data_IF_980194229779
#
_entry.id   IF_980194229779
#
_cell.length_a   1.000
_cell.length_b   1.000
_cell.length_c   1.000
_cell.angle_alpha   90.00
_cell.angle_beta   90.00
_cell.angle_gamma   90.00
#
_symmetry.space_group_name_H-M   'P 1'
#
loop_
_entity.id
_entity.type
_entity.pdbx_description
1 polymer ?
#
# COMPACT_ATOMS: atom_id res chain seq x y z
N UNK A 1 -40.43 -8.80 -16.45
CA UNK A 1 -39.62 -10.06 -16.80
C UNK A 1 -38.34 -10.45 -15.42
N UNK A 2 -37.55 -11.12 -15.32
CA UNK A 2 -36.43 -11.60 -14.33
C UNK A 2 -35.25 -11.06 -14.46
N UNK A 3 -35.02 -10.71 -15.46
CA UNK A 3 -33.91 -10.04 -15.75
C UNK A 3 -34.15 -8.34 -16.97
N UNK A 4 -33.56 -7.35 -16.56
CA UNK A 4 -33.55 -5.88 -17.50
C UNK A 4 -32.15 -5.60 -17.61
N UNK A 5 -32.03 -5.78 -19.07
CA UNK A 5 -30.75 -4.85 -19.51
C UNK A 5 -30.97 -3.84 -19.93
N UNK A 6 -30.27 -2.74 -19.43
CA UNK A 6 -30.10 -1.33 -20.32
C UNK A 6 -28.72 -0.90 -19.94
N UNK A 7 -27.50 -1.40 -20.81
CA UNK A 7 -26.01 -1.58 -20.77
C UNK A 7 -26.57 -0.97 -22.16
N UNK A 8 -24.89 -0.14 -22.11
CA UNK A 8 -24.07 0.95 -23.83
C UNK A 8 -25.48 1.37 -23.90
N UNK A 9 -26.13 2.16 -22.71
CA UNK A 9 -27.12 3.86 -23.24
C UNK A 9 -25.77 5.09 -22.53
N UNK A 10 -27.13 5.81 -23.23
CA UNK A 10 -26.83 7.47 -22.93
C UNK A 10 -27.35 7.69 -21.22
N UNK A 11 -27.66 7.08 -20.40
CA UNK A 11 -28.85 7.55 -19.33
C UNK A 11 -27.02 7.92 -18.58
N UNK A 12 -27.76 9.23 -17.72
CA UNK A 12 -27.47 9.94 -17.15
C UNK A 12 -27.76 10.24 -15.82
N UNK A 13 -28.80 9.86 -15.49
CA UNK A 13 -30.10 9.88 -14.19
C UNK A 13 -31.07 8.67 -13.96
N UNK A 14 -30.92 7.95 -12.97
CA UNK A 14 -32.13 7.57 -12.15
C UNK A 14 -32.49 8.14 -11.66
N UNK A 15 -34.19 8.31 -12.14
CA UNK A 15 -35.32 9.06 -11.49
C UNK A 15 -36.10 8.22 -10.44
N UNK A 16 -36.76 8.81 -9.03
CA UNK A 16 -37.05 7.77 -8.06
C UNK A 16 -38.34 6.95 -8.90
N UNK A 17 -38.34 5.48 -8.28
CA UNK A 17 -38.77 4.96 -8.54
C UNK A 17 -39.39 4.44 -10.23
N UNK A 18 -38.11 4.25 -10.76
CA UNK A 18 -37.92 4.06 -12.39
C UNK A 18 -38.52 2.60 -12.52
N UNK A 19 -38.44 1.45 -11.51
CA UNK A 19 -38.16 0.55 -12.35
C UNK A 19 -39.74 -0.24 -11.08
N UNK A 20 -40.64 0.81 -10.95
CA UNK A 20 -41.28 0.14 -9.43
C UNK A 20 -42.17 -0.68 -9.74
N UNK A 21 -43.08 -1.09 -11.46
CA UNK A 21 -43.84 -1.89 -11.79
C UNK A 21 -42.96 -2.99 -12.18
N UNK A 22 -41.99 -3.66 -11.72
CA UNK A 22 -40.69 -4.54 -11.82
C UNK A 22 -40.41 -5.62 -10.38
N UNK A 23 -41.62 -5.81 -10.06
CA UNK A 23 -41.42 -6.23 -8.72
C UNK A 23 -41.00 -7.83 -8.58
N UNK A 24 -40.86 -8.26 -9.73
CA UNK A 24 -40.25 -9.97 -9.95
C UNK A 24 -39.05 -10.07 -10.37
N UNK A 25 -38.20 -8.20 -10.88
CA UNK A 25 -36.80 -8.14 -10.81
C UNK A 25 -35.79 -8.87 -10.18
N UNK A 26 -34.67 -9.68 -10.48
CA UNK A 26 -33.94 -10.37 -9.96
C UNK A 26 -32.64 -9.73 -10.67
N UNK A 27 -31.89 -9.56 -11.54
CA UNK A 27 -31.12 -8.79 -12.44
C UNK A 27 -31.01 -7.56 -13.09
N UNK A 28 -30.63 -6.36 -12.54
CA UNK A 28 -30.42 -5.22 -13.17
C UNK A 28 -29.60 -4.77 -13.86
N UNK A 29 -29.15 -4.24 -14.74
CA UNK A 29 -27.79 -4.28 -15.32
C UNK A 29 -28.04 -2.68 -16.36
N UNK A 30 -27.34 -1.78 -15.31
CA UNK A 30 -27.41 -0.08 -16.33
C UNK A 30 -25.41 -0.09 -16.41
N UNK A 31 -24.73 -1.06 -16.64
CA UNK A 31 -23.64 -1.22 -17.06
C UNK A 31 -23.18 0.47 -18.56
N UNK A 32 -22.26 0.81 -18.72
CA UNK A 32 -21.59 1.61 -19.22
C UNK A 32 -22.98 2.51 -19.83
N UNK A 33 -23.32 3.34 -18.89
CA UNK A 33 -24.05 4.91 -19.00
C UNK A 33 -23.60 5.73 -18.19
N UNK A 34 -23.97 6.89 -18.42
CA UNK A 34 -23.09 8.39 -17.80
C UNK A 34 -23.39 8.39 -17.01
N UNK A 35 -24.35 7.46 -15.91
CA UNK A 35 -24.68 8.20 -14.48
C UNK A 35 -24.07 8.69 -13.69
N UNK A 36 -24.10 9.94 -13.54
CA UNK A 36 -23.53 10.89 -12.29
C UNK A 36 -24.16 11.23 -11.00
N UNK A 37 -25.79 10.57 -10.93
CA UNK A 37 -25.97 10.70 -9.66
C UNK A 37 -27.20 9.69 -10.15
N UNK A 38 -27.77 9.03 -8.68
CA UNK A 38 -28.56 8.24 -8.23
C UNK A 38 -29.66 9.03 -7.29
N UNK A 39 -30.70 8.95 -7.89
CA UNK A 39 -31.75 9.41 -6.79
C UNK A 39 -31.98 8.21 -5.72
N UNK A 40 -32.22 8.55 -4.16
CA UNK A 40 -32.68 8.24 -3.31
C UNK A 40 -34.56 7.14 -3.74
N UNK A 41 -33.89 6.20 -3.27
CA UNK A 41 -35.17 5.53 -4.07
C UNK A 41 -35.66 5.37 -5.67
N UNK A 42 -34.13 5.20 -6.60
CA UNK A 42 -34.73 4.91 -7.63
C UNK A 42 -34.37 3.49 -7.75
N UNK A 43 -34.23 2.65 -6.76
CA UNK A 43 -34.26 1.23 -7.01
C UNK A 43 -35.42 0.97 -5.75
N UNK A 44 -36.31 1.65 -5.79
CA UNK A 44 -37.46 0.71 -4.55
C UNK A 44 -38.08 0.27 -4.77
N UNK A 45 -38.48 -0.90 -3.64
CA UNK A 45 -39.41 -1.81 -4.46
C UNK A 45 -39.12 -3.04 -4.75
N UNK A 46 -37.86 -3.11 -5.48
CA UNK A 46 -37.11 -4.31 -5.95
C UNK A 46 -36.93 -5.56 -5.08
N UNK A 47 -38.29 -6.13 -4.35
CA UNK A 47 -37.77 -6.90 -3.52
C UNK A 47 -37.03 -8.10 -3.93
N UNK A 48 -37.15 -8.68 -5.02
CA UNK A 48 -36.32 -9.83 -5.67
C UNK A 48 -35.13 -9.35 -6.29
N UNK A 49 -34.77 -8.03 -6.16
CA UNK A 49 -33.39 -8.14 -6.67
C UNK A 49 -32.26 -8.86 -6.04
N UNK A 50 -31.52 -9.48 -6.80
CA UNK A 50 -30.21 -10.21 -6.38
C UNK A 50 -28.79 -9.31 -6.94
N UNK A 51 -28.69 -9.08 -8.00
CA UNK A 51 -27.49 -8.57 -9.01
C UNK A 51 -28.20 -6.76 -9.53
N UNK A 52 -27.06 -5.80 -8.97
CA UNK A 52 -27.14 -5.00 -9.74
C UNK A 52 -25.84 -4.02 -9.98
N UNK A 53 -26.09 -4.12 -11.45
CA UNK A 53 -24.72 -3.44 -12.09
C UNK A 53 -24.56 -2.26 -12.51
N UNK A 54 -24.21 -1.23 -11.60
CA UNK A 54 -24.00 0.20 -12.15
C UNK A 54 -22.19 0.34 -12.38
N UNK A 55 -21.63 -0.69 -13.32
CA UNK A 55 -20.05 -0.55 -13.77
C UNK A 55 -19.87 0.11 -14.79
N UNK A 56 -18.89 0.72 -15.03
CA UNK A 56 -18.82 1.88 -16.31
C UNK A 56 -19.86 2.85 -15.94
N UNK A 57 -19.99 3.40 -15.19
CA UNK A 57 -20.73 4.91 -14.87
C UNK A 57 -19.19 6.14 -14.51
N UNK A 58 -20.62 7.24 -14.32
CA UNK A 58 -20.19 8.60 -13.47
C UNK A 58 -20.21 8.24 -12.43
N UNK A 59 -20.89 7.81 -11.24
CA UNK A 59 -20.75 8.21 -9.98
C UNK A 59 -19.33 8.31 -9.52
N UNK A 60 -19.67 9.79 -8.70
CA UNK A 60 -18.37 10.10 -7.68
C UNK A 60 -18.73 9.89 -6.45
N UNK A 61 -20.41 9.50 -5.92
CA UNK A 61 -20.43 9.30 -4.55
C UNK A 61 -21.81 8.33 -4.54
N UNK A 62 -21.77 7.82 -3.76
CA UNK A 62 -22.96 6.29 -3.07
C UNK A 62 -23.87 7.34 -1.71
N UNK A 63 -25.12 7.66 -2.29
CA UNK A 63 -25.97 8.02 -1.43
C UNK A 63 -26.53 6.26 -1.00
N UNK A 64 -26.78 6.13 0.24
CA UNK A 64 -27.32 4.95 1.12
C UNK A 64 -28.74 4.83 0.94
N UNK A 65 -29.70 5.80 0.76
CA UNK A 65 -30.93 5.64 0.48
C UNK A 65 -31.24 5.44 -1.14
N UNK A 66 -30.30 5.55 -1.86
CA UNK A 66 -30.08 4.49 -3.30
C UNK A 66 -30.76 3.29 -3.17
N UNK A 67 -30.11 2.65 -2.16
CA UNK A 67 -30.29 1.53 -1.95
C UNK A 67 -31.24 1.12 -0.99
N UNK A 68 -32.38 1.85 -0.76
CA UNK A 68 -33.15 1.12 0.32
C UNK A 68 -34.55 0.30 -0.77
N UNK A 69 -34.88 -0.85 0.24
CA UNK A 69 -35.60 -1.78 0.50
C UNK A 69 -35.37 -2.74 -0.88
N UNK A 70 -33.96 -3.06 -0.64
CA UNK A 70 -33.23 -4.20 -1.37
C UNK A 70 -33.01 -5.16 -0.33
N UNK A 71 -33.84 -5.98 -0.04
CA UNK A 71 -33.29 -7.33 1.07
C UNK A 71 -32.83 -8.29 0.42
N UNK A 72 -32.88 -8.40 -0.65
CA UNK A 72 -32.43 -9.68 -1.67
C UNK A 72 -31.29 -9.54 -2.43
N UNK A 73 -30.66 -8.23 -1.89
CA UNK A 73 -29.34 -7.76 -2.96
C UNK A 73 -28.05 -8.34 -2.24
N UNK A 74 -27.44 -9.42 -3.25
CA UNK A 74 -26.19 -10.73 -3.38
C UNK A 74 -25.03 -9.76 -3.73
N UNK A 75 -25.39 -9.27 -5.28
CA UNK A 75 -23.97 -9.19 -5.55
C UNK A 75 -24.51 -7.16 -6.43
N UNK A 76 -23.71 -6.46 -6.03
CA UNK A 76 -23.23 -5.31 -6.18
C UNK A 76 -22.27 -4.84 -7.02
N UNK A 77 -22.25 -4.47 -8.52
CA UNK A 77 -20.76 -4.13 -9.10
C UNK A 77 -20.91 -2.23 -9.52
N UNK A 78 -20.03 -1.87 -8.89
CA UNK A 78 -19.91 -0.16 -8.77
C UNK A 78 -18.44 0.24 -9.23
N UNK A 79 -17.61 -0.58 -10.65
CA UNK A 79 -16.35 -0.51 -10.86
C UNK A 79 -16.04 0.40 -12.14
N UNK A 80 -15.08 0.80 -12.31
CA UNK A 80 -14.88 1.96 -13.21
C UNK A 80 -15.89 2.87 -13.32
N UNK A 81 -16.10 3.64 -11.93
CA UNK A 81 -16.62 4.80 -11.31
C UNK A 81 -15.68 6.04 -11.37
N UNK A 82 -15.97 7.07 -10.23
CA UNK A 82 -15.31 7.91 -10.21
C UNK A 82 -15.55 8.37 -8.51
N UNK A 83 -15.97 6.96 -7.91
CA UNK A 83 -15.96 6.84 -6.49
C UNK A 83 -15.02 7.60 -5.75
N UNK A 84 -14.90 8.45 -5.03
CA UNK A 84 -13.58 8.78 -3.62
C UNK A 84 -13.35 9.05 -2.83
N UNK A 85 -14.75 8.13 -1.80
CA UNK A 85 -15.10 7.30 -0.52
C UNK A 85 -16.40 7.13 -0.43
N UNK A 86 -16.05 5.65 0.78
CA UNK A 86 -16.94 4.76 1.41
C UNK A 86 -16.64 5.35 2.78
N UNK A 87 -17.62 5.43 3.26
CA UNK A 87 -18.23 4.91 5.63
C UNK A 87 -18.85 3.81 5.34
N UNK A 88 -18.84 3.57 6.60
CA UNK A 88 -20.05 2.83 7.46
C UNK A 88 -21.43 2.79 7.13
N UNK A 89 -22.07 3.61 6.87
CA UNK A 89 -23.07 3.98 6.38
C UNK A 89 -23.44 3.74 4.77
N UNK A 90 -22.34 3.97 3.67
CA UNK A 90 -22.51 3.88 2.23
C UNK A 90 -23.86 2.69 1.93
N UNK A 91 -23.35 1.86 2.60
CA UNK A 91 -24.13 0.58 2.36
C UNK A 91 -24.79 -0.34 3.28
N UNK A 92 -25.30 0.59 4.44
CA UNK A 92 -25.95 0.23 5.12
C UNK A 92 -27.54 -0.27 5.07
N UNK A 93 -28.11 0.26 4.35
CA UNK A 93 -29.69 -0.36 3.76
C UNK A 93 -29.56 -1.60 3.36
N UNK A 94 -27.73 -1.81 2.53
CA UNK A 94 -28.16 -3.52 1.84
C UNK A 94 -27.12 -4.66 2.83
N UNK A 95 -27.33 -4.66 4.70
CA UNK A 95 -26.87 -5.88 5.12
C UNK A 95 -26.34 -7.14 4.32
N UNK A 96 -27.30 -7.87 3.58
CA UNK A 96 -27.32 -9.09 2.85
C UNK A 96 -26.07 -9.08 1.51
N UNK A 97 -25.44 -8.40 1.57
CA UNK A 97 -24.68 -8.00 0.48
C UNK A 97 -23.59 -8.75 0.89
N UNK A 98 -22.97 -9.88 -0.70
CA UNK A 98 -22.01 -10.53 -0.16
C UNK A 98 -21.12 -10.57 -1.46
N UNK A 99 -21.20 -9.81 -2.60
CA UNK A 99 -20.24 -9.77 -3.17
C UNK A 99 -20.14 -8.24 -3.53
N UNK A 100 -19.15 -6.97 -3.24
CA UNK A 100 -18.74 -5.61 -3.83
C UNK A 100 -17.85 -5.91 -4.22
N UNK A 101 -18.01 -5.40 -5.79
CA UNK A 101 -16.94 -4.67 -6.41
C UNK A 101 -16.95 -3.21 -6.56
N UNK A 102 -15.97 -2.64 -5.98
CA UNK A 102 -15.54 -1.33 -6.29
C UNK A 102 -14.12 -1.09 -6.99
N UNK A 103 -13.83 -2.28 -8.11
CA UNK A 103 -12.40 -2.19 -8.79
C UNK A 103 -12.62 -0.48 -9.70
N UNK A 104 -11.00 -0.53 -10.19
CA UNK A 104 -11.21 0.84 -10.90
C UNK A 104 -12.10 2.47 -10.51
N UNK A 105 -11.71 2.26 -9.56
CA UNK A 105 -12.48 4.33 -9.08
C UNK A 105 -11.29 4.98 -8.31
N UNK A 106 -11.70 5.99 -7.31
CA UNK A 106 -10.82 6.46 -6.84
C UNK A 106 -10.54 6.84 -5.47
N UNK A 107 -10.68 5.61 -4.33
CA UNK A 107 -10.69 5.70 -2.95
C UNK A 107 -9.58 5.44 -2.39
N UNK A 108 -8.87 6.47 -1.73
CA UNK A 108 -7.63 6.54 -1.35
C UNK A 108 -7.38 6.30 -0.06
N UNK A 109 -8.37 6.14 1.37
CA UNK A 109 -8.59 5.33 2.39
C UNK A 109 -9.55 4.45 2.96
N UNK A 110 -9.25 3.33 3.54
CA UNK A 110 -10.36 2.37 4.15
C UNK A 110 -10.00 2.80 5.50
N UNK A 111 -11.63 3.67 5.81
CA UNK A 111 -11.01 3.86 7.70
C UNK A 111 -11.61 2.59 8.37
N UNK A 112 -11.49 2.45 9.67
CA UNK A 112 -12.01 1.43 10.75
C UNK A 112 -13.79 1.44 10.29
N UNK A 113 -14.49 0.27 10.17
CA UNK A 113 -15.82 -0.26 10.42
C UNK A 113 -16.24 0.34 9.00
N UNK A 114 -15.37 0.58 7.66
CA UNK A 114 -15.53 0.95 6.52
C UNK A 114 -16.96 -0.04 5.93
N UNK A 115 -16.73 -1.39 6.77
CA UNK A 115 -17.87 -2.61 6.00
C UNK A 115 -18.24 -2.92 6.77
N UNK A 116 -18.25 -2.32 8.21
CA UNK A 116 -19.09 -3.13 9.57
C UNK A 116 -20.12 -3.68 9.42
N UNK A 117 -21.33 -2.59 8.25
CA UNK A 117 -22.46 -2.84 8.34
C UNK A 117 -23.25 -4.09 7.11
N UNK A 118 -22.19 -4.88 6.84
CA UNK A 118 -22.32 -5.61 5.91
C UNK A 118 -21.89 -7.36 5.92
N UNK A 119 -22.29 -7.68 7.43
CA UNK A 119 -21.65 -9.57 8.13
C UNK A 119 -21.42 -9.82 7.24
N UNK A 120 -22.54 -9.89 5.96
CA UNK A 120 -23.14 -11.34 4.65
C UNK A 120 -21.51 -11.41 3.89
N UNK A 121 -20.67 -9.69 3.75
CA UNK A 121 -20.22 -9.93 2.66
C UNK A 121 -18.62 -11.38 2.54
N UNK A 122 -18.65 -11.94 1.53
CA UNK A 122 -17.36 -12.72 1.17
C UNK A 122 -16.56 -12.62 -0.03
N UNK A 123 -16.97 -11.33 -0.73
CA UNK A 123 -16.02 -10.75 -1.86
C UNK A 123 -16.34 -9.35 -1.54
N UNK A 124 -15.16 -9.07 -1.51
CA UNK A 124 -14.43 -7.62 -1.92
C UNK A 124 -13.33 -7.14 -2.68
N UNK A 125 -13.83 -6.42 -3.70
CA UNK A 125 -13.02 -6.18 -4.84
C UNK A 125 -12.87 -4.63 -5.19
N UNK A 126 -11.44 -4.09 -4.78
CA UNK A 126 -11.23 -2.61 -4.91
C UNK A 126 -9.74 -2.35 -5.23
N UNK A 127 -9.49 -3.16 -6.64
CA UNK A 127 -8.14 -3.71 -7.32
C UNK A 127 -8.63 -1.80 -7.94
N UNK A 128 -7.01 -1.45 -8.24
CA UNK A 128 -7.10 -0.35 -9.31
C UNK A 128 -7.78 0.89 -8.82
N UNK A 129 -7.62 0.83 -7.38
CA UNK A 129 -8.10 2.55 -6.62
C UNK A 129 -6.58 3.44 -6.13
N UNK A 130 -6.85 4.36 -5.42
CA UNK A 130 -5.62 5.28 -4.85
C UNK A 130 -5.20 4.99 -3.87
N UNK A 131 -5.61 4.04 -3.09
CA UNK A 131 -5.87 3.58 -1.81
C UNK A 131 -4.21 3.69 -0.89
N UNK A 132 -3.87 4.44 -0.47
CA UNK A 132 -2.55 4.48 0.06
C UNK A 132 -2.69 4.22 1.82
N UNK A 133 -3.94 3.72 2.40
CA UNK A 133 -3.68 3.57 4.07
C UNK A 133 -5.06 3.27 4.29
N UNK A 134 -4.76 1.90 4.98
CA UNK A 134 -6.16 0.80 5.51
C UNK A 134 -5.81 0.90 6.93
N UNK A 135 -6.69 1.73 7.62
CA UNK A 135 -6.65 1.49 9.35
C UNK A 135 -6.77 0.10 9.68
N UNK A 136 -6.16 -0.30 11.07
CA UNK A 136 -6.65 -1.27 11.88
C UNK A 136 -8.13 -1.36 12.07
N UNK A 137 -8.58 -2.40 12.02
CA UNK A 137 -9.99 -2.90 11.65
C UNK A 137 -10.88 -2.15 10.81
N UNK A 138 -10.03 -1.97 9.82
CA UNK A 138 -10.89 -1.98 8.39
C UNK A 138 -11.91 -2.57 7.84
N UNK A 139 -11.53 -3.94 8.09
CA UNK A 139 -12.28 -5.29 7.73
C UNK A 139 -13.03 -6.18 9.31
N UNK A 140 -12.78 -5.49 10.07
CA UNK A 140 -13.64 -5.95 11.21
C UNK A 140 -14.65 -6.47 11.17
N UNK A 141 -15.11 -7.62 11.69
CA UNK A 141 -17.10 -7.95 11.87
C UNK A 141 -17.03 -8.92 10.51
N UNK A 142 -16.39 -8.79 9.24
CA UNK A 142 -16.28 -9.49 8.08
C UNK A 142 -16.21 -10.94 8.32
N UNK A 143 -16.62 -11.85 9.22
CA UNK A 143 -16.50 -12.93 10.00
C UNK A 143 -16.59 -14.13 8.37
N UNK A 144 -17.23 -13.49 7.04
CA UNK A 144 -17.49 -14.68 5.72
C UNK A 144 -16.87 -14.18 4.88
N UNK A 145 -15.87 -13.27 5.04
CA UNK A 145 -15.44 -12.79 3.92
C UNK A 145 -14.28 -13.79 3.13
N UNK A 146 -13.70 -13.89 2.48
CA UNK A 146 -13.09 -15.11 1.56
C UNK A 146 -12.42 -14.79 0.92
N UNK A 147 -12.68 -13.52 -0.05
CA UNK A 147 -11.47 -12.67 -1.08
C UNK A 147 -11.81 -11.49 -0.39
N UNK A 148 -10.35 -10.64 -0.96
CA UNK A 148 -10.27 -9.09 -0.40
C UNK A 148 -9.05 -8.83 -1.62
N UNK A 149 -9.64 -8.30 -2.61
CA UNK A 149 -9.15 -8.01 -3.57
C UNK A 149 -8.51 -6.19 -3.90
N UNK A 150 -7.26 -5.95 -3.52
CA UNK A 150 -6.61 -4.41 -3.14
C UNK A 150 -5.61 -4.61 -3.91
N UNK A 151 -4.95 -5.03 -4.97
CA UNK A 151 -4.23 -5.07 -6.29
C UNK A 151 -4.27 -4.16 -6.94
N UNK A 152 -3.00 -3.56 -7.31
CA UNK A 152 -2.66 -1.85 -8.35
C UNK A 152 -3.12 -0.80 -7.50
N UNK A 153 -3.10 -0.63 -5.79
CA UNK A 153 -3.21 0.66 -5.18
C UNK A 153 -1.71 1.34 -4.59
N UNK A 154 -2.15 2.61 -3.91
CA UNK A 154 -0.68 2.87 -3.22
C UNK A 154 -0.48 2.72 -2.11
N UNK A 155 -0.63 1.39 -1.30
CA UNK A 155 -0.74 1.06 -0.18
C UNK A 155 0.79 0.80 0.00
N UNK A 156 1.57 1.41 1.61
CA UNK A 156 2.52 1.71 2.04
C UNK A 156 3.13 0.90 2.94
N UNK A 157 2.34 0.54 3.98
CA UNK A 157 3.01 0.04 5.30
C UNK A 157 1.31 -0.53 5.38
N UNK A 158 1.57 -1.77 5.85
CA UNK A 158 0.52 -2.73 6.81
C UNK A 158 0.72 -2.76 8.13
N UNK A 159 0.07 -2.52 9.06
CA UNK A 159 0.11 -2.39 10.85
C UNK A 159 -0.70 -3.33 10.80
N UNK A 160 -0.74 -3.69 12.59
CA UNK A 160 -1.09 -4.69 13.79
C UNK A 160 -2.53 -4.41 12.94
N UNK A 161 -3.12 -5.36 13.12
CA UNK A 161 -4.80 -5.76 12.96
C UNK A 161 -5.40 -4.88 11.78
N UNK A 162 -4.94 -4.98 11.09
CA UNK A 162 -5.11 -4.36 9.49
C UNK A 162 -5.54 -5.09 8.97
N UNK A 163 -5.43 -6.56 8.95
CA UNK A 163 -6.20 -8.04 8.19
C UNK A 163 -6.15 -8.74 9.42
N UNK A 164 -6.87 -8.56 10.34
CA UNK A 164 -6.49 -9.52 11.56
C UNK A 164 -8.26 -10.30 11.61
N UNK A 165 -8.41 -11.09 12.54
CA UNK A 165 -9.39 -12.19 12.37
C UNK A 165 -10.12 -12.40 11.35
N UNK A 166 -9.99 -12.21 10.08
CA UNK A 166 -10.76 -12.92 9.04
C UNK A 166 -10.65 -13.70 9.14
N UNK A 167 -11.69 -15.39 9.75
CA UNK A 167 -11.74 -16.34 9.55
C UNK A 167 -11.42 -17.05 8.63
N UNK A 168 -12.55 -16.61 7.73
CA UNK A 168 -13.04 -17.54 6.19
C UNK A 168 -12.08 -17.16 5.36
N UNK A 169 -11.10 -16.07 5.23
CA UNK A 169 -10.58 -15.41 4.17
C UNK A 169 -9.61 -16.18 3.69
N UNK A 170 -9.79 -16.72 2.15
CA UNK A 170 -9.23 -17.68 1.71
C UNK A 170 -7.87 -17.24 0.13
N UNK A 171 -8.16 -15.83 0.43
CA UNK A 171 -7.27 -15.08 -0.93
C UNK A 171 -7.46 -13.32 -0.21
N UNK A 172 -5.77 -12.78 -0.60
CA UNK A 172 -5.82 -11.70 -0.12
C UNK A 172 -4.79 -11.26 -1.08
N UNK A 173 -5.54 -10.41 -2.15
CA UNK A 173 -4.46 -9.68 -3.32
C UNK A 173 -4.02 -8.72 -2.75
N UNK A 174 -2.75 -8.31 -2.99
CA UNK A 174 -2.17 -6.83 -2.82
C UNK A 174 -1.09 -6.96 -3.32
N UNK A 175 -0.90 -7.43 -4.78
CA UNK A 175 -0.15 -7.35 -5.54
C UNK A 175 -0.03 -6.04 -6.30
N UNK A 176 1.24 -5.53 -6.92
CA UNK A 176 1.42 -4.18 -7.15
C UNK A 176 0.95 -2.96 -6.53
N UNK A 177 1.57 -2.78 -5.20
CA UNK A 177 1.16 -1.64 -4.77
C UNK A 177 2.75 -1.03 -4.11
N UNK A 178 3.04 -0.39 -3.09
CA UNK A 178 3.98 0.02 -2.46
C UNK A 178 4.31 -0.19 -1.34
N UNK A 179 4.42 -1.36 -1.08
CA UNK A 179 4.37 -1.85 0.54
C UNK A 179 6.02 -2.26 0.86
N UNK A 180 6.17 -1.46 1.93
CA UNK A 180 7.42 -1.13 1.89
C UNK A 180 8.01 -2.29 3.28
N UNK A 181 6.71 -2.48 3.99
CA UNK A 181 6.77 -3.49 5.23
C UNK A 181 5.57 -3.71 5.98
N UNK A 182 5.32 -4.92 6.20
CA UNK A 182 4.54 -5.66 6.78
C UNK A 182 5.07 -5.76 8.74
N UNK A 183 4.58 -5.08 9.17
CA UNK A 183 4.58 -5.28 10.76
C UNK A 183 4.09 -6.80 11.63
N UNK A 184 4.79 -7.51 12.51
CA UNK A 184 4.49 -8.59 13.31
C UNK A 184 3.07 -8.32 13.72
N UNK A 185 1.69 -9.28 12.95
CA UNK A 185 0.55 -9.33 13.74
C UNK A 185 -0.20 -8.36 12.56
N UNK A 186 0.20 -8.22 11.43
CA UNK A 186 -0.20 -7.14 10.93
C UNK A 186 -1.23 -8.28 9.67
N UNK A 187 -1.09 -9.48 9.90
CA UNK A 187 -2.08 -10.98 9.76
C UNK A 187 -2.31 -11.96 10.00
N UNK A 188 -2.76 -11.55 11.47
CA UNK A 188 -2.81 -12.17 12.39
C UNK A 188 -4.17 -13.19 12.68
N UNK A 189 -4.48 -14.39 13.11
CA UNK A 189 -5.51 -14.95 12.80
C UNK A 189 -6.40 -15.59 11.23
N UNK A 190 -5.49 -15.91 10.39
CA UNK A 190 -6.23 -15.71 9.04
C UNK A 190 -6.14 -17.57 8.97
N UNK A 191 -6.91 -18.55 9.71
CA UNK A 191 -6.73 -19.93 9.67
C UNK A 191 -6.83 -20.60 8.46
N UNK A 192 -7.85 -20.04 7.40
CA UNK A 192 -8.19 -20.56 5.95
C UNK A 192 -7.67 -19.62 5.01
N UNK A 193 -6.18 -18.80 4.87
CA UNK A 193 -5.58 -18.25 3.85
C UNK A 193 -5.33 -19.39 2.95
N UNK A 194 -4.96 -19.54 1.79
CA UNK A 194 -4.64 -19.72 0.93
C UNK A 194 -3.65 -19.73 -0.08
N UNK A 195 -4.08 -18.21 -0.54
CA UNK A 195 -3.00 -17.28 -1.41
C UNK A 195 -2.90 -15.76 -0.40
N UNK A 196 -1.60 -15.29 -0.44
CA UNK A 196 -1.28 -14.24 -0.03
C UNK A 196 -0.61 -12.96 -1.74
N UNK A 197 -0.93 -12.32 -2.35
CA UNK A 197 0.08 -11.82 -3.06
C UNK A 197 0.73 -10.27 -2.95
N UNK A 198 1.56 -10.89 -2.49
CA UNK A 198 3.20 -9.39 -2.24
C UNK A 198 3.87 -9.15 -3.59
N UNK A 199 3.94 -9.90 -4.64
CA UNK A 199 4.48 -9.62 -5.92
C UNK A 199 4.46 -8.25 -6.03
N UNK A 200 5.75 -7.24 -7.07
CA UNK A 200 5.40 -5.86 -7.33
C UNK A 200 5.18 -5.04 -6.01
N UNK A 201 6.03 -5.30 -5.19
CA UNK A 201 5.80 -4.23 -4.00
C UNK A 201 7.22 -3.68 -3.74
N UNK A 202 7.50 -2.93 -2.65
CA UNK A 202 9.06 -2.16 -2.10
C UNK A 202 9.19 -2.86 -1.00
N UNK A 203 8.78 -3.84 -0.93
CA UNK A 203 10.06 -4.68 0.46
C UNK A 203 11.25 -5.11 0.22
N UNK A 204 12.28 -4.08 0.87
CA UNK A 204 13.38 -4.70 1.14
C UNK A 204 13.65 -5.92 1.68
N UNK A 205 13.30 -6.92 3.44
CA UNK A 205 13.45 -7.45 3.80
C UNK A 205 12.54 -7.96 4.23
N UNK A 206 12.23 -8.78 5.47
CA UNK A 206 10.99 -9.65 5.78
C UNK A 206 11.88 -9.97 7.27
N UNK A 207 10.52 -9.14 7.78
CA UNK A 207 11.21 -9.43 9.67
C UNK A 207 10.63 -10.98 10.24
N UNK A 208 11.29 -11.16 11.18
CA UNK A 208 10.91 -12.48 12.14
C UNK A 208 9.50 -12.21 12.20
N UNK A 209 8.89 -13.25 12.17
CA UNK A 209 7.20 -13.31 12.77
C UNK A 209 6.40 -12.88 11.43
N UNK A 210 6.81 -12.50 10.28
CA UNK A 210 5.27 -11.48 9.42
C UNK A 210 4.76 -12.77 8.82
N UNK A 211 5.12 -13.74 9.09
CA UNK A 211 4.32 -14.77 8.18
C UNK A 211 4.08 -16.07 9.54
N UNK A 212 4.12 -15.67 10.85
CA UNK A 212 4.39 -16.87 11.55
C UNK A 212 3.06 -17.32 12.06
N UNK A 213 2.07 -16.63 11.73
CA UNK A 213 0.38 -16.92 12.12
C UNK A 213 -0.36 -17.55 10.96
N UNK A 214 0.59 -17.45 9.83
CA UNK A 214 -0.13 -17.79 8.61
C UNK A 214 -0.44 -19.77 8.47
N UNK A 215 -0.84 -20.14 7.63
CA UNK A 215 -1.07 -21.45 7.61
C UNK A 215 -0.14 -21.69 6.79
N UNK A 216 0.78 -22.84 7.00
CA UNK A 216 1.72 -23.66 6.44
C UNK A 216 1.71 -23.94 5.02
N UNK A 217 0.44 -24.14 4.67
CA UNK A 217 -0.01 -24.09 3.11
C UNK A 217 -0.62 -22.83 2.47
N UNK A 218 -0.11 -22.07 3.25
CA UNK A 218 -0.26 -20.68 2.05
C UNK A 218 0.56 -20.47 0.62
N UNK A 219 -0.24 -20.20 -0.19
CA UNK A 219 0.57 -19.26 -1.28
C UNK A 219 1.05 -18.03 -1.04
N UNK A 220 2.34 -18.03 -0.80
CA UNK A 220 3.04 -16.52 -0.50
C UNK A 220 3.60 -16.34 -1.94
N UNK A 221 3.57 -14.95 -2.51
CA UNK A 221 4.04 -14.27 -3.73
C UNK A 221 4.63 -13.30 -3.21
N UNK A 222 6.25 -13.15 -3.55
CA UNK A 222 7.33 -12.41 -3.53
C UNK A 222 8.26 -11.54 -4.35
N UNK A 223 8.02 -12.02 -5.69
CA UNK A 223 8.62 -11.50 -6.95
C UNK A 223 8.31 -10.08 -7.12
N UNK A 224 9.37 -9.56 -7.64
CA UNK A 224 9.57 -8.13 -7.72
C UNK A 224 9.67 -7.31 -7.03
N UNK A 225 10.23 -7.32 -5.78
CA UNK A 225 10.31 -6.63 -4.46
C UNK A 225 11.97 -6.16 -4.43
N UNK A 226 12.34 -5.13 -3.94
CA UNK A 226 13.77 -4.84 -3.71
C UNK A 226 14.43 -5.15 -3.09
N UNK A 227 14.69 -6.81 -2.80
CA UNK A 227 15.34 -7.45 -1.64
C UNK A 227 16.57 -7.39 -1.49
N UNK A 228 16.70 -7.17 -0.77
CA UNK A 228 18.28 -6.64 0.08
C UNK A 228 18.66 -8.11 0.86
N UNK A 229 19.74 -8.79 0.49
CA UNK A 229 20.39 -10.26 1.13
C UNK A 229 21.41 -10.19 1.70
N UNK A 230 21.49 -9.19 2.79
CA UNK A 230 22.37 -9.26 3.97
C UNK A 230 21.95 -9.51 5.11
N UNK A 231 22.54 -9.12 6.36
CA UNK A 231 22.09 -9.95 7.80
C UNK A 231 20.78 -10.04 8.50
N UNK A 232 20.20 -8.91 7.49
CA UNK A 232 18.80 -8.76 8.17
C UNK A 232 17.67 -10.08 7.82
N UNK A 233 18.19 -10.54 6.80
CA UNK A 233 17.77 -12.08 6.65
C UNK A 233 18.19 -12.96 6.89
N UNK A 234 18.74 -12.86 7.58
CA UNK A 234 19.17 -14.21 8.58
C UNK A 234 18.11 -14.99 9.27
N UNK A 235 17.54 -14.26 10.32
CA UNK A 235 16.48 -14.61 10.78
C UNK A 235 15.44 -15.07 10.14
N UNK A 236 15.00 -14.26 9.35
CA UNK A 236 14.33 -15.25 8.19
C UNK A 236 13.98 -15.99 7.79
N UNK A 237 15.47 -16.83 7.38
CA UNK A 237 16.14 -17.73 7.08
C UNK A 237 16.64 -18.78 8.05
N UNK A 238 16.20 -18.39 9.48
CA UNK A 238 16.16 -19.31 10.09
C UNK A 238 14.92 -19.44 10.56
N UNK A 239 13.77 -19.13 10.67
CA UNK A 239 12.33 -19.20 10.60
C UNK A 239 12.41 -20.48 9.87
N UNK A 240 11.33 -21.47 10.49
CA UNK A 240 10.46 -22.73 10.25
C UNK A 240 9.78 -22.26 9.32
N UNK A 241 9.90 -21.59 8.00
CA UNK A 241 9.30 -21.35 6.71
C UNK A 241 10.01 -22.08 5.68
N UNK A 242 9.43 -22.45 4.36
CA UNK A 242 9.71 -23.53 3.56
C UNK A 242 10.65 -22.44 2.84
N UNK A 243 11.75 -23.64 2.16
CA UNK A 243 12.88 -23.22 1.05
C UNK A 243 12.22 -22.73 0.05
N UNK A 244 11.05 -23.06 -0.48
CA UNK A 244 9.79 -22.56 -1.12
C UNK A 244 9.73 -21.11 -1.23
N UNK A 245 9.99 -20.28 -0.05
CA UNK A 245 9.83 -18.61 -0.23
C UNK A 245 11.12 -17.90 -0.74
N UNK A 246 11.99 -18.66 -0.64
CA UNK A 246 13.62 -18.08 -1.19
C UNK A 246 13.41 -18.47 -2.60
N UNK A 247 12.93 -19.34 -2.83
CA UNK A 247 12.71 -19.49 -4.34
C UNK A 247 12.36 -18.34 -5.14
N UNK A 248 11.47 -17.44 -4.39
CA UNK A 248 10.61 -16.44 -5.33
C UNK A 248 11.32 -15.16 -4.86
N UNK A 249 12.40 -15.30 -4.04
CA UNK A 249 13.27 -13.72 -3.53
C UNK A 249 14.73 -14.16 -4.61
N UNK A 250 14.51 -12.86 -5.46
CA UNK A 250 16.18 -12.70 -5.82
C UNK A 250 16.29 -10.81 -5.78
N UNK A 251 17.98 -11.39 -5.29
CA UNK A 251 18.23 -10.27 -4.30
C UNK A 251 18.46 -9.03 -5.31
N UNK A 252 18.40 -7.68 -4.83
CA UNK A 252 19.07 -6.11 -5.54
C UNK A 252 19.94 -6.11 -5.25
N UNK A 253 20.18 -5.81 -3.87
CA UNK A 253 21.46 -5.64 -3.11
C UNK A 253 21.89 -6.60 -2.08
N UNK A 254 23.18 -6.55 -1.35
CA UNK A 254 24.65 -5.78 -1.77
C UNK A 254 24.01 -6.18 -3.14
N UNK A 255 25.09 -5.49 -3.96
CA UNK A 255 25.72 -5.19 -5.16
C UNK A 255 25.87 -6.71 -5.72
N UNK A 256 27.04 -7.56 -4.61
CA UNK A 256 27.54 -8.60 -4.70
C UNK A 256 26.44 -10.36 -4.67
N UNK A 257 25.53 -9.38 -4.71
CA UNK A 257 24.07 -10.80 -4.89
C UNK A 257 23.29 -10.34 -5.90
N UNK A 258 23.44 -9.13 -6.48
CA UNK A 258 22.38 -8.83 -7.26
C UNK A 258 22.20 -9.50 -8.28
N UNK A 259 21.03 -10.22 -8.25
CA UNK A 259 20.08 -11.01 -9.15
C UNK A 259 20.04 -13.00 -8.73
N UNK A 260 21.08 -12.46 -7.85
CA UNK A 260 20.92 -13.99 -7.26
C UNK A 260 19.84 -14.90 -6.45
N UNK A 261 20.04 -15.72 -6.49
CA UNK A 261 18.13 -16.14 -5.68
C UNK A 261 19.14 -16.29 -3.82
N UNK A 262 17.81 -15.70 -3.41
CA UNK A 262 18.52 -15.82 -2.01
C UNK A 262 18.85 -17.66 -1.50
N UNK A 263 18.10 -18.21 -2.08
CA UNK A 263 18.52 -19.78 -1.68
C UNK A 263 19.95 -20.38 -1.89
N UNK A 264 20.24 -19.44 -3.15
CA UNK A 264 21.83 -20.08 -3.54
C UNK A 264 22.83 -19.73 -2.77
N UNK A 265 22.41 -18.59 -1.68
CA UNK A 265 23.12 -17.75 -1.10
C UNK A 265 23.24 -18.79 0.76
N UNK A 266 24.48 -18.89 1.07
CA UNK A 266 24.57 -19.43 2.18
C UNK A 266 24.25 -18.26 3.47
N UNK A 267 23.84 -19.00 4.03
CA UNK A 267 23.25 -18.00 5.38
C UNK A 267 24.18 -16.84 6.09
N UNK A 268 25.72 -17.70 6.32
CA UNK A 268 26.85 -17.41 6.76
C UNK A 268 27.60 -16.11 6.31
N UNK A 269 26.94 -15.74 4.93
CA UNK A 269 27.78 -15.09 3.81
C UNK A 269 26.50 -14.06 3.87
N UNK A 270 25.16 -13.80 4.21
CA UNK A 270 24.56 -13.06 4.53
C UNK A 270 24.86 -11.88 5.65
N UNK A 271 26.18 -10.75 5.41
CA UNK A 271 26.56 -10.30 6.63
C UNK A 271 26.11 -8.99 6.25
N UNK A 272 26.32 -8.09 7.64
CA UNK A 272 26.39 -6.55 7.54
C UNK A 272 27.61 -6.17 7.80
N UNK A 273 28.43 -5.09 7.40
CA UNK A 273 28.84 -4.42 7.53
C UNK A 273 28.82 -2.79 7.81
N UNK A 274 29.41 -2.99 9.11
CA UNK A 274 29.27 -1.16 9.81
C UNK A 274 30.07 0.13 9.05
N UNK A 275 29.25 0.74 8.73
CA UNK A 275 29.76 2.05 7.87
C UNK A 275 30.84 2.53 7.55
N UNK A 276 31.47 3.36 6.85
CA UNK A 276 32.45 3.58 7.23
C UNK A 276 32.78 4.91 6.00
N UNK A 277 32.78 6.20 6.65
CA UNK A 277 33.17 7.29 5.46
C UNK A 277 34.04 7.32 5.25
N UNK A 278 33.83 7.91 3.58
CA UNK A 278 35.27 7.64 2.46
C UNK A 278 35.99 8.99 2.81
N UNK A 279 34.85 9.77 2.83
CA UNK A 279 34.99 11.23 2.18
C UNK A 279 34.10 11.94 2.60
N UNK A 280 34.35 13.33 3.22
CA UNK A 280 33.37 14.17 3.85
C UNK A 280 34.25 15.62 3.13
N UNK A 281 33.68 16.37 1.98
CA UNK A 281 34.11 17.33 1.65
C UNK A 281 33.29 18.32 1.09
N UNK A 282 33.55 19.43 0.66
CA UNK A 282 32.79 20.68 -0.14
C UNK A 282 33.35 19.73 -1.93
N UNK A 283 32.15 19.96 -2.66
CA UNK A 283 31.85 20.26 -3.92
C UNK A 283 32.41 21.50 -4.91
N UNK A 284 33.62 21.62 -4.80
CA UNK A 284 33.89 22.69 -5.40
C UNK A 284 33.40 23.65 -6.73
N UNK A 285 33.45 22.33 -7.40
CA UNK A 285 33.59 22.46 -9.16
C UNK A 285 31.71 22.84 -8.98
N UNK A 286 30.33 22.78 -8.14
CA UNK A 286 29.33 22.71 -8.42
C UNK A 286 29.17 24.21 -7.78
N UNK A 287 30.01 24.39 -6.01
CA UNK A 287 29.49 26.07 -5.29
C UNK A 287 30.41 27.06 -5.99
N UNK A 288 31.26 26.97 -7.02
CA UNK A 288 31.49 28.06 -7.96
C UNK A 288 29.97 28.02 -8.83
N UNK A 289 29.59 27.39 -9.77
CA UNK A 289 29.01 27.72 -10.20
C UNK A 289 27.56 28.69 -9.92
N UNK A 290 27.45 28.26 -8.81
CA UNK A 290 25.88 28.62 -8.29
C UNK A 290 25.78 29.32 -6.95
N UNK A 291 26.32 30.37 -6.47
CA UNK A 291 27.09 31.06 -5.31
C UNK A 291 26.58 31.82 -4.71
N UNK A 292 25.37 30.99 -4.14
CA UNK A 292 24.41 30.79 -3.42
C UNK A 292 23.78 29.30 -2.62
N UNK A 293 24.64 29.30 -2.85
CA UNK A 293 24.24 27.27 -2.51
C UNK A 293 25.59 26.84 -1.95
N UNK A 294 25.73 25.89 -0.89
CA UNK A 294 26.93 25.08 0.03
C UNK A 294 26.88 23.43 -0.22
N UNK A 295 27.65 23.21 -1.67
CA UNK A 295 27.26 21.66 -1.93
C UNK A 295 28.61 21.09 -1.47
N UNK A 296 27.98 19.84 -0.33
CA UNK A 296 28.74 18.86 0.27
C UNK A 296 28.66 17.62 -0.02
N UNK A 297 29.78 16.79 0.21
CA UNK A 297 28.94 15.24 -0.44
C UNK A 297 30.19 14.24 0.43
N UNK A 298 29.21 13.60 0.90
CA UNK A 298 29.75 12.66 2.02
C UNK A 298 29.50 11.11 1.12
N UNK A 299 30.51 10.43 0.99
CA UNK A 299 30.81 9.30 0.18
C UNK A 299 31.27 8.48 1.53
N UNK A 300 30.16 6.98 2.13
CA UNK A 300 30.21 6.17 2.62
C UNK A 300 30.01 4.67 2.18
N UNK A 301 30.64 3.89 2.46
CA UNK A 301 30.21 2.39 2.33
C UNK A 301 29.76 1.80 3.62
N UNK A 302 29.49 0.52 3.19
CA UNK A 302 28.64 -0.35 3.84
C UNK A 302 27.83 -1.35 3.55
N UNK A 303 27.16 -2.11 4.64
CA UNK A 303 26.08 -3.14 3.97
C UNK A 303 25.31 -3.20 5.64
N UNK A 304 24.01 -2.99 4.97
CA UNK A 304 22.89 -2.26 4.51
C UNK A 304 23.84 -0.60 3.66
N UNK A 305 23.09 -0.29 2.50
CA UNK A 305 23.76 0.95 2.37
C UNK A 305 23.48 1.87 3.03
N UNK A 306 24.19 2.79 3.87
CA UNK A 306 24.27 3.48 4.93
C UNK A 306 23.55 4.70 4.55
N UNK A 307 22.42 5.33 5.59
CA UNK A 307 21.98 6.74 5.14
C UNK A 307 22.87 7.70 5.66
N UNK A 308 22.34 8.83 4.97
CA UNK A 308 23.50 10.41 5.57
C UNK A 308 22.53 11.01 6.03
N UNK A 309 23.04 11.67 7.74
CA UNK A 309 22.90 12.40 8.13
C UNK A 309 23.68 13.57 8.43
N UNK A 310 23.80 14.77 7.88
CA UNK A 310 24.23 15.72 8.40
C UNK A 310 23.87 16.39 9.57
N UNK A 311 24.81 16.84 10.17
CA UNK A 311 24.36 18.00 11.60
C UNK A 311 24.89 19.72 11.03
N UNK A 312 24.29 20.67 10.95
CA UNK A 312 24.58 21.63 10.60
C UNK A 312 25.44 22.62 11.82
N UNK A 313 26.67 23.82 11.62
CA UNK A 313 26.99 23.94 12.98
C UNK A 313 25.85 24.48 14.48
N UNK A 314 24.73 25.28 13.40
CA UNK A 314 23.59 25.34 14.67
C UNK A 314 23.10 24.27 15.05
N UNK A 315 23.42 23.01 14.80
CA UNK A 315 22.86 21.95 15.63
C UNK A 315 21.94 21.32 14.87
N UNK A 316 21.29 21.57 14.15
CA UNK A 316 20.01 21.15 12.68
C UNK A 316 21.00 19.76 12.24
N UNK A 317 19.94 18.98 12.64
CA UNK A 317 20.10 17.39 11.78
C UNK A 317 19.52 17.84 10.57
N UNK A 318 19.88 17.21 9.36
CA UNK A 318 18.73 16.75 8.21
C UNK A 318 19.68 14.99 7.47
N UNK A 319 18.38 14.49 7.29
CA UNK A 319 18.70 13.03 6.86
C UNK A 319 18.57 13.02 5.09
N UNK A 320 19.26 11.82 4.43
CA UNK A 320 18.52 10.89 3.30
C UNK A 320 16.89 11.44 2.89
N UNK A 321 16.69 12.40 2.16
CA UNK A 321 15.35 12.30 1.21
C UNK A 321 14.40 13.94 2.06
N UNK A 322 15.72 14.62 2.88
CA UNK A 322 14.80 15.52 3.55
C UNK A 322 15.10 16.60 2.27
N UNK A 323 13.89 17.60 2.30
CA UNK A 323 13.99 18.46 1.33
C UNK A 323 13.45 19.86 1.89
N UNK A 324 13.83 20.76 1.28
CA UNK A 324 13.99 22.58 1.96
C UNK A 324 15.37 23.03 2.21
N UNK A 325 15.32 23.89 2.78
CA UNK A 325 16.82 24.82 2.99
C UNK A 325 18.13 23.96 3.05
N UNK A 326 18.21 22.77 3.51
CA UNK A 326 19.27 21.51 3.34
C UNK A 326 18.82 20.18 2.86
N UNK A 327 18.86 19.62 1.65
CA UNK A 327 18.53 18.79 1.29
C UNK A 327 19.68 17.91 1.34
N UNK A 328 19.53 16.63 1.72
CA UNK A 328 20.58 15.34 1.70
C UNK A 328 19.73 13.95 0.67
N UNK A 329 20.91 13.68 -0.31
CA UNK A 329 20.46 12.76 -1.57
C UNK A 329 20.69 11.71 -0.82
N UNK A 330 20.24 10.43 -1.63
CA UNK A 330 20.65 9.06 -1.34
C UNK A 330 21.73 8.85 -2.28
N UNK A 331 22.77 9.71 -2.83
CA UNK A 331 24.15 9.59 -3.36
C UNK A 331 25.23 10.07 -2.37
N UNK A 332 24.76 10.57 -1.45
CA UNK A 332 25.14 11.00 -0.04
C UNK A 332 25.36 12.77 -0.32
N UNK A 333 25.49 13.35 -1.48
CA UNK A 333 25.33 15.20 -1.94
C UNK A 333 24.34 15.25 -1.10
N UNK A 334 24.41 16.72 -0.47
CA UNK A 334 24.46 17.32 0.68
C UNK A 334 24.04 19.10 -0.10
N UNK A 335 22.89 19.45 0.00
CA UNK A 335 23.07 20.85 -0.50
C UNK A 335 22.43 21.79 0.46
N UNK A 336 22.69 23.04 1.22
CA UNK A 336 22.46 23.67 2.08
C UNK A 336 22.43 25.19 1.33
N UNK A 337 21.15 25.71 0.93
CA UNK A 337 20.59 26.81 0.28
C UNK A 337 20.22 28.26 1.19
N UNK A 338 20.19 29.42 1.06
CA UNK A 338 20.50 30.85 1.74
C UNK A 338 21.37 31.00 2.35
N UNK A 339 22.53 30.67 2.36
CA UNK A 339 23.17 30.90 3.19
C UNK A 339 23.59 32.24 3.76
N UNK A 340 23.96 32.12 4.93
CA UNK A 340 24.14 33.31 6.13
C UNK A 340 25.51 33.28 7.00
N UNK A 341 26.16 34.25 7.44
CA UNK A 341 27.42 33.89 8.55
C UNK A 341 27.43 33.19 9.29
N UNK A 342 26.40 32.82 9.45
CA UNK A 342 25.95 31.86 10.67
C UNK A 342 25.79 30.23 10.38
N UNK A 343 25.99 29.86 9.04
CA UNK A 343 26.14 28.61 8.41
C UNK A 343 27.94 28.17 8.28
N UNK A 344 28.37 29.65 8.79
CA UNK A 344 29.95 29.26 8.88
C UNK A 344 30.35 27.92 10.24
N UNK A 345 31.39 27.31 9.93
CA UNK A 345 31.31 26.14 11.43
C UNK A 345 31.74 24.83 11.04
N UNK A 346 31.66 23.94 12.28
CA UNK A 346 31.99 23.04 11.87
C UNK A 346 30.57 21.85 11.99
N UNK A 347 30.65 21.42 10.16
CA UNK A 347 29.53 20.18 9.73
C UNK A 347 30.14 18.88 10.41
N UNK A 348 29.33 17.93 10.39
CA UNK A 348 28.97 16.75 10.59
C UNK A 348 28.28 15.52 10.01
N UNK A 349 29.20 14.96 9.25
CA UNK A 349 28.46 13.86 8.58
C UNK A 349 28.39 12.63 9.17
N UNK A 350 27.52 12.28 9.23
CA UNK A 350 27.07 10.39 9.72
C UNK A 350 26.41 9.87 8.95
N UNK A 351 27.08 8.42 8.79
CA UNK A 351 26.53 7.44 7.93
C UNK A 351 25.91 6.41 8.88
N UNK A 352 25.27 5.72 8.70
CA UNK A 352 24.63 4.91 9.86
C UNK A 352 23.82 3.94 8.55
N UNK A 353 23.83 2.62 9.69
CA UNK A 353 22.89 1.40 9.03
C UNK A 353 22.69 0.33 10.05
N UNK A 354 22.42 -0.90 10.00
CA UNK A 354 21.80 -1.82 10.36
C UNK A 354 23.10 -2.07 11.49
N UNK A 355 24.37 -2.04 11.00
CA UNK A 355 25.52 -2.71 12.00
C UNK A 355 26.08 -1.39 12.59
N UNK A 356 25.84 -0.06 12.36
CA UNK A 356 26.15 0.98 13.31
C UNK A 356 26.69 1.80 12.38
N UNK A 357 27.19 2.97 12.96
CA UNK A 357 27.36 4.47 12.14
C UNK A 357 28.94 4.79 12.50
N UNK A 358 29.37 5.26 11.05
CA UNK A 358 30.91 6.30 11.71
C UNK A 358 30.18 7.86 10.64
N UNK A 359 31.32 8.68 11.35
CA UNK A 359 31.55 10.08 11.65
C UNK A 359 32.85 10.63 10.86
N UNK A 360 32.23 11.56 9.96
CA UNK A 360 33.29 12.84 9.56
C UNK A 360 33.28 14.19 9.91
N UNK A 361 34.19 15.09 10.03
CA UNK A 361 33.77 16.33 10.48
C UNK A 361 34.39 17.03 8.86
N UNK A 362 33.26 18.20 8.47
CA UNK A 362 34.03 19.05 8.08
C UNK A 362 34.14 20.66 8.62
N UNK A 363 35.09 21.43 8.60
CA UNK A 363 34.73 22.97 8.95
C UNK A 363 34.62 23.64 7.84
N UNK A 364 33.37 24.64 7.64
CA UNK A 364 33.07 25.52 6.56
C UNK A 364 33.58 26.48 7.04
N UNK A 365 34.31 27.82 6.29
CA UNK A 365 34.41 29.07 6.20
C UNK A 365 33.39 30.04 5.04
N UNK A 366 32.57 30.73 5.35
CA UNK A 366 31.63 31.58 4.50
C UNK A 366 31.86 33.15 4.21
N UNK A 367 32.66 33.63 3.30
CA UNK A 367 33.34 34.68 2.85
C UNK A 367 32.25 36.00 2.93
#
# INVERSE_FOLDING_TARGET
>A
SRTLQLKMNQLTSIPIGAFSNLPSLEMLSLLGNGLANIQSGAFSNLLKLDRLYLNVNNLTKINPDSFSNLPQLRALRLSSNRITYIDSATFSKIPTLQKLNLDRNQITVIQSGTFSSLPQLREIAMSSNKITYISPGAFSNLLQLQRLELRSNHITNISPGTFSNLNNLLRLDLFSNHISKIQPGALSNLPMLKVLTLSSNQMTTIQPGTFSDLPKHTYISLRNNPWHCDCRMVEFRRMTMPSLLETKIICQEPGNYRGQNLQEIQTEKLVCVKPKVLSFRRDEDVTLLRRKALHLMCKASGIPKPDITVTLPSGQNATTGSDGRVTVNENGSIIVRDLTKTDAGLYVCIAGNHAGSSIATLFIEIA
#
